data_IF_212991023240
#
_entry.id   IF_212991023240
#
_cell.length_a   1.000
_cell.length_b   1.000
_cell.length_c   1.000
_cell.angle_alpha   90.00
_cell.angle_beta   90.00
_cell.angle_gamma   90.00
#
_symmetry.space_group_name_H-M   'P 1'
#
loop_
_entity.id
_entity.type
_entity.pdbx_description
1 polymer ?
#
# COMPACT_ATOMS: atom_id res chain seq x y z
N UNK A 1 -13.15 -18.06 -14.76
CA UNK A 1 -12.44 -16.76 -15.65
C UNK A 1 -11.49 -16.22 -14.81
N UNK A 2 -10.48 -16.42 -14.91
CA UNK A 2 -9.23 -16.22 -14.25
C UNK A 2 -8.85 -14.69 -14.28
N UNK A 3 -9.03 -14.02 -13.31
CA UNK A 3 -8.98 -12.34 -12.95
C UNK A 3 -7.36 -12.11 -13.02
N UNK A 4 -7.01 -11.63 -13.64
CA UNK A 4 -5.76 -11.32 -12.93
C UNK A 4 -4.98 -10.21 -12.10
N UNK A 5 -5.54 -10.57 -10.92
CA UNK A 5 -5.25 -9.27 -9.83
C UNK A 5 -3.70 -8.89 -10.00
N UNK A 6 -3.80 -7.76 -10.61
CA UNK A 6 -2.77 -6.85 -10.95
C UNK A 6 -2.89 -6.15 -9.50
N UNK A 7 -1.69 -6.88 -8.50
CA UNK A 7 -1.58 -5.46 -7.14
C UNK A 7 -0.08 -4.76 -7.56
N UNK A 8 0.11 -3.72 -6.76
CA UNK A 8 0.96 -2.53 -7.18
C UNK A 8 2.76 -3.66 -6.44
N UNK A 9 2.12 -4.24 -5.14
CA UNK A 9 2.99 -5.44 -4.31
C UNK A 9 2.56 -6.70 -5.03
N UNK A 10 2.90 -6.85 -6.29
CA UNK A 10 3.15 -7.88 -6.31
C UNK A 10 5.01 -8.64 -6.85
N UNK A 11 5.30 -9.45 -5.91
CA UNK A 11 6.99 -9.74 -6.10
C UNK A 11 7.14 -10.58 -7.56
N UNK A 12 6.40 -11.30 -7.79
CA UNK A 12 6.47 -12.29 -8.98
C UNK A 12 6.60 -11.13 -10.28
N UNK A 13 6.07 -10.18 -10.60
CA UNK A 13 6.42 -9.59 -11.69
C UNK A 13 6.51 -8.28 -11.41
N UNK A 14 8.11 -7.60 -11.40
CA UNK A 14 8.31 -6.44 -10.24
C UNK A 14 8.27 -5.07 -11.70
N UNK A 15 8.78 -5.78 -12.88
CA UNK A 15 9.23 -4.97 -13.87
C UNK A 15 7.27 -4.09 -14.65
N UNK A 16 7.21 -2.64 -14.66
CA UNK A 16 6.43 -1.97 -15.23
C UNK A 16 6.43 -2.47 -16.97
N UNK A 17 7.16 -2.88 -17.56
CA UNK A 17 6.73 -3.34 -18.82
C UNK A 17 6.22 -5.15 -18.50
N UNK A 18 7.54 -5.82 -17.57
CA UNK A 18 6.44 -6.84 -17.98
C UNK A 18 5.10 -7.16 -17.81
N UNK A 19 4.84 -6.46 -16.66
CA UNK A 19 3.28 -6.09 -16.58
C UNK A 19 2.49 -5.91 -17.89
N UNK A 20 2.77 -4.82 -18.27
CA UNK A 20 2.35 -4.61 -19.92
C UNK A 20 1.99 -5.23 -20.48
N UNK A 21 2.89 -6.52 -20.61
CA UNK A 21 3.37 -7.65 -21.69
C UNK A 21 2.17 -8.54 -21.18
N UNK A 22 2.12 -8.83 -19.85
CA UNK A 22 0.77 -10.10 -19.72
C UNK A 22 -0.64 -9.76 -20.04
N UNK A 23 -0.69 -8.45 -19.62
CA UNK A 23 -2.17 -7.70 -19.84
C UNK A 23 -2.31 -7.45 -21.45
N UNK A 24 -1.28 -7.40 -22.57
CA UNK A 24 -1.67 -7.34 -23.88
C UNK A 24 -1.67 -8.61 -24.34
N UNK A 25 -0.71 -9.74 -24.09
CA UNK A 25 -1.21 -11.00 -24.26
C UNK A 25 -2.26 -11.69 -23.61
N UNK A 26 -2.97 -11.23 -22.61
CA UNK A 26 -4.59 -11.62 -22.40
C UNK A 26 -5.61 -10.88 -22.78
N UNK A 27 -5.11 -9.59 -23.12
CA UNK A 27 -6.12 -8.58 -24.03
C UNK A 27 -6.97 -7.74 -22.74
N UNK A 28 -6.63 -7.82 -21.55
CA UNK A 28 -6.88 -7.03 -20.70
C UNK A 28 -6.87 -5.69 -20.20
N UNK A 29 -7.55 -5.02 -20.09
CA UNK A 29 -7.18 -3.07 -19.76
C UNK A 29 -6.28 -2.91 -19.04
N UNK A 30 -5.58 -1.85 -19.69
CA UNK A 30 -4.60 -1.38 -18.90
C UNK A 30 -4.66 -0.55 -17.55
N UNK A 31 -6.36 -0.24 -17.50
CA UNK A 31 -7.20 0.41 -16.46
C UNK A 31 -7.11 -0.48 -15.25
N UNK A 32 -8.09 -1.57 -15.29
CA UNK A 32 -8.71 -2.25 -14.11
C UNK A 32 -7.96 -3.64 -14.54
N UNK A 33 -6.69 -4.14 -15.29
CA UNK A 33 -6.12 -5.35 -15.39
C UNK A 33 -7.55 -6.43 -16.11
N UNK A 34 -8.31 -6.29 -16.56
CA UNK A 34 -9.53 -7.06 -16.50
C UNK A 34 -10.55 -6.73 -17.76
N UNK A 35 -11.53 -7.37 -18.35
CA UNK A 35 -12.11 -7.02 -19.25
C UNK A 35 -11.46 -6.96 -20.91
N UNK A 36 -12.27 -7.22 -21.85
CA UNK A 36 -11.43 -6.52 -23.29
C UNK A 36 -11.76 -5.55 -23.47
N UNK A 37 -11.24 -4.33 -22.99
CA UNK A 37 -12.08 -3.12 -23.34
C UNK A 37 -10.54 -2.45 -23.78
N UNK A 38 -10.16 -1.42 -24.43
CA UNK A 38 -9.19 -0.28 -24.28
C UNK A 38 -9.41 1.01 -22.78
N UNK A 39 -8.18 1.22 -22.48
CA UNK A 39 -8.30 1.96 -21.79
C UNK A 39 -9.03 3.14 -21.49
N UNK A 40 -9.17 3.88 -22.63
CA UNK A 40 -10.02 4.92 -23.05
C UNK A 40 -11.53 4.71 -22.67
N UNK A 41 -11.97 3.60 -22.99
CA UNK A 41 -13.51 3.07 -22.82
C UNK A 41 -13.89 2.38 -21.31
N UNK A 42 -12.89 1.99 -20.56
CA UNK A 42 -12.32 1.79 -19.44
C UNK A 42 -13.94 2.79 -18.48
N UNK A 43 -15.01 2.04 -18.12
CA UNK A 43 -15.97 2.57 -16.98
C UNK A 43 -15.49 2.89 -15.43
N UNK A 44 -14.29 2.10 -15.22
CA UNK A 44 -13.61 2.48 -13.75
C UNK A 44 -13.30 3.70 -13.48
N UNK A 45 -13.52 4.50 -12.33
CA UNK A 45 -12.72 5.61 -12.32
C UNK A 45 -11.78 5.50 -12.08
N UNK A 46 -11.03 4.15 -11.71
CA UNK A 46 -9.85 4.20 -11.57
C UNK A 46 -8.66 5.20 -12.53
N UNK A 47 -7.89 5.79 -11.68
CA UNK A 47 -6.64 6.99 -12.41
C UNK A 47 -5.39 6.44 -11.69
N UNK A 48 -4.35 6.63 -12.33
CA UNK A 48 -3.15 6.25 -11.47
C UNK A 48 -2.38 7.25 -10.69
N UNK A 49 -2.01 6.48 -10.01
CA UNK A 49 -1.66 7.32 -8.39
C UNK A 49 -0.39 8.53 -8.56
N UNK A 50 0.19 8.09 -9.75
CA UNK A 50 1.36 9.01 -9.70
C UNK A 50 1.08 9.84 -11.28
N UNK A 51 0.40 9.72 -12.13
CA UNK A 51 0.20 11.03 -13.36
C UNK A 51 -1.45 11.05 -13.51
N UNK A 52 -2.33 10.63 -12.77
CA UNK A 52 -3.56 10.66 -12.46
C UNK A 52 -3.84 10.09 -14.35
N UNK A 53 -3.49 9.74 -15.52
CA UNK A 53 -3.80 9.35 -16.55
C UNK A 53 -4.64 7.80 -16.45
N UNK A 54 -5.36 7.18 -17.45
CA UNK A 54 -6.00 6.20 -17.53
C UNK A 54 -5.51 4.95 -17.64
N UNK A 55 -4.85 4.90 -16.18
CA UNK A 55 -3.95 3.17 -16.35
C UNK A 55 -3.87 2.78 -15.01
N UNK A 56 -3.37 1.60 -14.62
CA UNK A 56 -3.26 0.69 -13.19
C UNK A 56 -1.79 1.57 -12.77
N UNK A 57 -1.95 1.83 -12.02
CA UNK A 57 -0.64 2.48 -11.85
C UNK A 57 0.80 1.75 -11.44
N UNK A 58 0.48 0.60 -11.31
CA UNK A 58 1.41 -0.56 -11.29
C UNK A 58 2.07 -0.78 -12.80
N UNK A 59 1.48 0.05 -13.55
CA UNK A 59 2.31 -0.11 -15.14
C UNK A 59 2.23 1.61 -15.93
N UNK A 60 2.55 2.31 -14.42
CA UNK A 60 3.02 3.46 -14.78
C UNK A 60 4.96 3.77 -15.62
N UNK A 61 4.74 4.36 -16.25
CA UNK A 61 6.74 4.57 -16.54
C UNK A 61 7.22 5.74 -15.96
N UNK A 62 6.22 6.84 -15.68
CA UNK A 62 6.71 7.76 -14.58
C UNK A 62 7.17 7.56 -13.23
N UNK A 63 7.64 8.46 -13.05
CA UNK A 63 8.60 8.38 -11.85
C UNK A 63 7.18 8.98 -10.82
N UNK A 64 6.78 8.39 -9.37
CA UNK A 64 6.05 9.49 -8.44
C UNK A 64 6.66 10.10 -8.17
N UNK A 65 5.83 11.59 -8.20
CA UNK A 65 6.25 12.95 -7.87
C UNK A 65 6.74 12.52 -5.92
N UNK A 66 7.93 13.94 -6.60
CA UNK A 66 8.43 13.74 -4.54
C UNK A 66 7.25 13.71 -3.85
N UNK A 67 7.34 12.57 -2.83
CA UNK A 67 6.28 12.68 -1.86
C UNK A 67 6.89 12.93 -0.53
N UNK A 68 6.34 14.20 0.06
CA UNK A 68 6.87 14.39 1.34
C UNK A 68 5.95 13.38 1.91
N UNK A 69 7.26 12.80 3.27
CA UNK A 69 6.74 11.62 3.92
C UNK A 69 5.64 11.74 5.16
N UNK A 70 4.61 11.21 4.18
CA UNK A 70 3.19 11.26 4.52
C UNK A 70 3.07 9.60 5.18
N UNK A 71 1.83 10.04 6.23
CA UNK A 71 1.42 9.07 7.15
C UNK A 71 0.63 7.19 6.42
N UNK A 72 0.90 7.68 5.17
CA UNK A 72 0.18 6.05 4.35
C UNK A 72 1.04 5.54 4.42
N UNK A 73 1.29 3.76 3.98
CA UNK A 73 1.93 2.78 3.53
C UNK A 73 1.82 2.64 2.36
N UNK A 74 1.31 3.63 1.19
CA UNK A 74 1.70 3.02 0.02
C UNK A 74 2.94 3.85 -0.73
N UNK A 75 3.53 3.40 -0.59
CA UNK A 75 5.61 3.63 -1.11
C UNK A 75 5.56 2.70 -1.94
N UNK A 76 6.26 2.60 -3.25
CA UNK A 76 6.72 1.90 -4.06
C UNK A 76 8.09 2.18 -4.06
N UNK A 77 8.99 1.71 -3.63
CA UNK A 77 10.51 1.54 -3.59
C UNK A 77 10.93 0.93 -1.78
N UNK A 78 11.99 0.47 -1.86
CA UNK A 78 12.78 -0.08 -0.53
C UNK A 78 13.32 1.16 0.21
N UNK A 79 12.63 1.71 0.50
CA UNK A 79 12.48 2.83 1.52
C UNK A 79 11.91 2.55 3.13
N UNK A 80 12.77 2.87 3.82
CA UNK A 80 12.70 2.49 5.11
C UNK A 80 11.65 3.30 5.61
N UNK A 81 9.88 2.86 6.15
CA UNK A 81 9.17 3.36 6.42
C UNK A 81 9.62 3.82 8.18
N UNK A 82 9.23 5.16 7.97
CA UNK A 82 9.55 5.42 9.22
C UNK A 82 8.22 5.28 9.84
N UNK A 83 7.47 4.49 10.53
CA UNK A 83 6.51 4.85 11.57
C UNK A 83 6.28 5.65 13.05
N UNK A 84 5.29 7.03 13.07
CA UNK A 84 5.28 7.18 14.05
C UNK A 84 5.31 6.81 15.40
N UNK A 85 6.08 6.79 15.99
CA UNK A 85 6.33 6.38 17.44
C UNK A 85 6.43 6.99 18.66
N UNK A 86 5.47 7.16 19.77
CA UNK A 86 6.10 7.91 20.94
C UNK A 86 6.02 6.95 21.99
N UNK A 87 7.05 7.58 23.12
CA UNK A 87 7.38 6.85 24.12
C UNK A 87 6.48 7.58 24.78
N UNK A 88 5.94 6.38 25.69
CA UNK A 88 4.40 6.60 26.96
C UNK A 88 4.99 5.93 28.14
N UNK A 89 4.35 7.02 29.39
CA UNK A 89 4.94 6.34 30.43
C UNK A 89 3.52 5.50 31.50
N UNK A 90 3.74 4.59 31.87
CA UNK A 90 2.31 3.80 32.09
C UNK A 90 2.90 3.09 33.88
N UNK A 91 1.96 3.40 34.89
CA UNK A 91 2.78 3.09 35.71
C UNK A 91 4.23 2.72 36.01
N UNK A 92 5.21 4.18 35.71
CA UNK A 92 6.34 4.00 35.43
C UNK A 92 7.41 2.91 34.77
N UNK A 93 6.67 2.40 34.23
CA UNK A 93 7.34 2.03 32.98
C UNK A 93 6.98 2.82 31.61
N UNK A 94 8.33 2.78 30.51
CA UNK A 94 8.38 3.51 29.44
C UNK A 94 7.98 2.74 28.24
N UNK A 95 7.13 2.59 27.32
CA UNK A 95 6.17 1.80 26.66
C UNK A 95 7.05 2.75 24.99
N UNK A 96 6.91 2.13 23.93
CA UNK A 96 6.65 2.93 22.60
C UNK A 96 5.82 2.21 22.05
N UNK A 97 4.62 3.38 22.04
CA UNK A 97 3.55 3.67 21.20
C UNK A 97 3.38 3.75 19.72
N UNK A 98 3.20 2.74 18.77
CA UNK A 98 3.02 2.89 17.30
C UNK A 98 1.68 3.71 17.21
N UNK A 99 1.60 5.08 16.32
CA UNK A 99 0.35 5.76 16.39
C UNK A 99 -0.13 5.46 15.13
N UNK A 100 -1.00 4.63 14.60
CA UNK A 100 -1.84 3.52 13.97
C UNK A 100 -3.18 4.26 13.44
N UNK A 101 -3.33 5.40 12.25
CA UNK A 101 -4.50 5.74 12.27
C UNK A 101 -5.34 4.90 11.15
N UNK A 102 -5.00 3.56 10.95
CA UNK A 102 -5.43 2.52 10.27
C UNK A 102 -5.97 1.86 10.74
N UNK A 103 -5.81 1.91 12.46
CA UNK A 103 -6.24 0.94 13.23
C UNK A 103 -8.03 1.58 13.87
N UNK A 104 -8.50 0.75 14.11
CA UNK A 104 -9.90 0.97 14.35
C UNK A 104 -10.18 0.95 15.95
N UNK A 105 -9.17 0.54 16.74
CA UNK A 105 -9.17 0.46 17.87
C UNK A 105 -7.46 0.89 18.68
N UNK A 106 -7.20 0.99 20.16
CA UNK A 106 -6.08 1.05 21.08
C UNK A 106 -6.02 -0.35 21.10
N UNK A 107 -4.21 -0.63 20.94
CA UNK A 107 -4.15 -1.96 21.38
C UNK A 107 -2.93 -2.11 22.15
N UNK A 108 -2.67 -3.16 23.03
CA UNK A 108 -1.75 -3.19 24.11
C UNK A 108 -1.21 -4.64 24.14
N UNK A 109 0.25 -5.31 24.03
CA UNK A 109 0.30 -6.70 24.68
C UNK A 109 0.14 -7.18 25.25
N UNK A 110 -0.66 -8.24 25.78
CA UNK A 110 -0.56 -9.10 26.92
C UNK A 110 0.43 -8.85 28.14
N UNK A 111 1.91 -8.92 27.29
CA UNK A 111 2.96 -9.02 28.31
C UNK A 111 3.09 -7.54 29.11
N UNK A 112 2.70 -6.15 28.23
CA UNK A 112 2.64 -5.00 28.55
C UNK A 112 1.88 -4.78 29.80
N UNK A 113 0.31 -5.31 29.64
CA UNK A 113 -0.69 -5.40 30.91
C UNK A 113 -0.44 -6.58 31.45
N UNK A 114 0.20 -7.11 31.84
CA UNK A 114 1.19 -8.27 32.61
C UNK A 114 1.65 -7.35 33.84
N UNK A 115 2.79 -6.69 32.44
CA UNK A 115 4.04 -5.91 33.38
C UNK A 115 3.69 -5.03 34.47
N UNK A 116 2.68 -4.37 33.76
CA UNK A 116 1.44 -3.07 34.48
C UNK A 116 1.37 -3.33 35.63
N UNK A 117 0.30 -4.74 35.23
CA UNK A 117 -0.66 -5.28 36.33
C UNK A 117 0.03 -6.28 37.89
N UNK A 118 1.43 -6.57 37.81
CA UNK A 118 2.06 -7.08 38.47
C UNK A 118 2.89 -6.01 39.17
N UNK A 119 2.59 -4.87 39.25
CA UNK A 119 3.48 -3.69 40.25
C UNK A 119 2.03 -3.33 41.19
N UNK A 120 0.96 -4.42 41.67
CA UNK A 120 0.17 -4.26 42.56
C UNK A 120 0.69 -5.21 43.75
#
# INVERSE_FOLDING_TARGET
>A
MRVIKLSASCNKVVAPGARKKILAEKHFCFNCASGRHCAAECKSKNRCQICEDKHHTSICDKSPPPREPGMTANFIGASTVVHPVVVVRINGYKFRALLDSGASHSYASSTAIQLIGASN
#
